data_IF_754659771318
#
_entry.id   IF_754659771318
#
_cell.length_a   1.000
_cell.length_b   1.000
_cell.length_c   1.000
_cell.angle_alpha   90.00
_cell.angle_beta   90.00
_cell.angle_gamma   90.00
#
_symmetry.space_group_name_H-M   'P 1'
#
loop_
_entity.id
_entity.type
_entity.pdbx_description
1 polymer ?
#
# COMPACT_ATOMS: atom_id res chain seq x y z
N UNK A 1 -29.75 24.40 3.74
CA UNK A 1 -29.28 23.98 5.38
C UNK A 1 -29.96 23.53 6.23
N UNK A 2 -30.98 24.33 6.63
CA UNK A 2 -31.75 23.66 7.73
C UNK A 2 -32.32 21.95 7.56
N UNK A 3 -32.81 21.49 6.43
CA UNK A 3 -32.88 20.23 5.86
C UNK A 3 -32.12 19.26 6.37
N UNK A 4 -30.70 19.32 5.98
CA UNK A 4 -29.52 19.00 6.40
C UNK A 4 -29.25 18.81 7.79
N UNK A 5 -29.08 19.76 8.24
CA UNK A 5 -29.59 19.63 9.57
C UNK A 5 -30.25 19.14 10.59
N UNK A 6 -31.59 19.00 10.06
CA UNK A 6 -32.80 18.44 11.42
C UNK A 6 -32.28 16.41 10.24
N UNK A 7 -31.94 16.72 9.24
CA UNK A 7 -31.56 15.15 9.07
C UNK A 7 -30.71 14.79 9.47
N UNK A 8 -29.73 15.12 9.91
CA UNK A 8 -28.34 15.13 10.89
C UNK A 8 -28.19 14.78 11.98
N UNK A 9 -29.51 15.68 12.80
CA UNK A 9 -30.04 15.55 14.01
C UNK A 9 -31.01 14.34 14.09
N UNK A 10 -31.67 14.27 13.35
CA UNK A 10 -32.41 12.73 13.19
C UNK A 10 -31.96 11.74 12.99
N UNK A 11 -31.10 11.40 12.09
CA UNK A 11 -29.36 10.37 11.70
C UNK A 11 -29.36 9.97 13.70
N UNK A 12 -28.60 11.33 13.63
CA UNK A 12 -28.11 11.07 15.42
C UNK A 12 -28.84 10.73 16.93
N UNK A 13 -29.84 11.25 16.43
CA UNK A 13 -31.18 10.37 17.49
C UNK A 13 -31.50 9.10 17.50
N UNK A 14 -31.34 8.47 16.72
CA UNK A 14 -32.32 7.18 15.80
C UNK A 14 -30.49 6.17 16.18
N UNK A 15 -29.59 6.91 15.96
CA UNK A 15 -28.43 6.01 16.32
C UNK A 15 -27.22 6.86 16.83
N UNK A 16 -27.64 6.82 17.86
CA UNK A 16 -26.49 7.93 19.08
C UNK A 16 -25.08 6.81 18.73
N UNK A 17 -24.40 7.68 18.32
CA UNK A 17 -22.73 6.83 18.00
C UNK A 17 -22.66 5.88 16.61
N UNK A 18 -23.91 5.39 16.07
CA UNK A 18 -23.75 4.57 14.66
C UNK A 18 -23.07 4.85 13.86
N UNK A 19 -22.87 6.45 12.97
CA UNK A 19 -21.79 6.92 12.28
C UNK A 19 -20.57 6.99 12.33
N UNK A 20 -19.97 6.86 13.69
CA UNK A 20 -18.49 6.23 14.52
C UNK A 20 -18.58 5.39 13.88
N UNK A 21 -19.37 4.10 14.36
CA UNK A 21 -19.45 2.55 13.78
C UNK A 21 -19.42 2.40 12.35
N UNK A 22 -20.05 2.97 11.94
CA UNK A 22 -19.99 2.78 10.43
C UNK A 22 -19.08 3.40 9.41
N UNK A 23 -18.16 4.78 10.11
CA UNK A 23 -16.69 5.19 9.28
C UNK A 23 -16.03 4.09 10.28
N UNK A 24 -15.75 3.62 11.43
CA UNK A 24 -14.62 2.73 11.92
C UNK A 24 -14.75 1.84 10.51
N UNK A 25 -16.53 0.95 10.48
CA UNK A 25 -16.10 0.00 10.13
C UNK A 25 -16.04 0.38 8.07
N UNK A 26 -16.28 1.21 7.60
CA UNK A 26 -15.54 1.73 6.69
C UNK A 26 -14.22 1.09 6.23
N UNK A 27 -13.65 2.13 7.67
CA UNK A 27 -12.11 2.45 7.15
C UNK A 27 -11.47 1.34 7.61
N UNK A 28 -11.63 0.28 8.69
CA UNK A 28 -11.15 -1.08 8.86
C UNK A 28 -11.25 -2.01 7.86
N UNK A 29 -12.58 -1.59 6.78
CA UNK A 29 -12.83 -2.67 5.28
C UNK A 29 -12.10 -2.11 4.29
N UNK A 30 -11.74 -0.53 4.21
CA UNK A 30 -10.17 -0.45 2.90
C UNK A 30 -9.71 -0.74 3.41
N UNK A 31 -8.92 -0.62 4.46
CA UNK A 31 -7.82 -0.99 5.16
C UNK A 31 -7.43 -2.43 4.54
N UNK A 32 -8.75 -3.24 5.20
CA UNK A 32 -8.09 -4.68 4.93
C UNK A 32 -8.10 -5.02 3.74
N UNK A 33 -8.95 -4.53 2.81
CA UNK A 33 -8.73 -4.34 1.30
C UNK A 33 -7.96 -4.27 0.71
N UNK A 34 -7.11 -3.11 0.63
CA UNK A 34 -6.08 -2.88 0.31
C UNK A 34 -4.63 -3.99 1.24
N UNK A 35 -4.86 -4.18 2.08
CA UNK A 35 -3.66 -5.14 2.55
C UNK A 35 -4.04 -6.40 2.09
N UNK A 36 -5.05 -7.33 1.44
CA UNK A 36 -5.59 -8.26 1.33
C UNK A 36 -4.75 -8.05 -0.32
N UNK A 37 -5.41 -6.75 -1.13
CA UNK A 37 -4.61 -6.63 -2.20
C UNK A 37 -3.04 -6.69 -2.41
N UNK A 38 -2.39 -5.98 -1.53
CA UNK A 38 -0.90 -6.18 -1.65
C UNK A 38 -0.14 -7.66 -0.98
N UNK A 39 -0.88 -7.87 -0.25
CA UNK A 39 -0.98 -9.54 0.10
C UNK A 39 -1.08 -10.57 -1.07
N UNK A 40 -1.67 -10.55 -1.89
CA UNK A 40 -2.17 -11.36 -3.13
C UNK A 40 -0.87 -10.78 -3.73
N UNK A 41 -0.66 -9.47 -3.85
CA UNK A 41 0.30 -9.37 -5.17
C UNK A 41 1.97 -9.90 -4.54
N UNK A 42 2.26 -9.79 -3.24
CA UNK A 42 3.17 -10.72 -2.93
C UNK A 42 3.75 -11.47 -2.80
N UNK A 43 2.26 -12.73 -2.47
CA UNK A 43 2.10 -14.01 -2.57
C UNK A 43 2.35 -14.83 -4.00
N UNK A 44 1.59 -13.70 -4.92
CA UNK A 44 1.61 -14.63 -6.01
C UNK A 44 2.33 -14.30 -7.30
N UNK A 45 2.78 -13.01 -7.37
CA UNK A 45 3.97 -12.44 -8.50
C UNK A 45 5.24 -13.01 -7.89
N UNK A 46 5.61 -13.15 -6.45
CA UNK A 46 7.69 -13.82 -6.77
C UNK A 46 7.44 -15.28 -7.30
N UNK A 47 7.95 -15.59 -7.73
CA UNK A 47 8.66 -16.81 -8.33
C UNK A 47 9.00 -17.53 -7.38
N UNK A 48 8.55 -17.40 -5.62
CA UNK A 48 10.05 -17.83 -4.65
C UNK A 48 8.43 -17.98 -3.78
N UNK A 49 8.58 -19.42 -2.78
CA UNK A 49 7.84 -19.77 -1.99
C UNK A 49 7.93 -18.99 -0.72
N UNK A 50 7.10 -18.14 -0.84
CA UNK A 50 7.00 -16.78 0.64
C UNK A 50 6.02 -17.56 1.51
N UNK A 51 6.19 -17.60 2.72
CA UNK A 51 5.01 -18.35 3.73
C UNK A 51 4.21 -16.95 4.01
N UNK A 52 3.17 -17.49 4.21
CA UNK A 52 1.80 -16.34 4.77
C UNK A 52 1.78 -15.42 5.46
N UNK A 53 2.78 -15.50 6.58
CA UNK A 53 2.85 -15.12 8.10
C UNK A 53 3.72 -13.72 8.04
N UNK A 54 4.61 -14.29 6.86
CA UNK A 54 5.64 -12.93 6.07
C UNK A 54 4.82 -12.28 5.29
N UNK A 55 4.02 -12.41 4.65
CA UNK A 55 3.21 -11.95 3.77
C UNK A 55 2.54 -11.02 4.14
N UNK A 56 1.68 -11.21 4.76
CA UNK A 56 1.33 -10.31 6.32
C UNK A 56 1.65 -8.93 6.82
N UNK A 57 3.01 -9.19 6.70
CA UNK A 57 3.52 -8.25 7.82
C UNK A 57 4.01 -7.09 6.36
N UNK A 58 4.71 -8.03 5.63
CA UNK A 58 5.13 -6.83 3.92
C UNK A 58 3.65 -6.07 3.72
N UNK A 59 2.54 -6.89 3.52
CA UNK A 59 1.74 -5.94 2.59
C UNK A 59 0.80 -5.26 3.89
N UNK A 60 1.13 -5.44 5.41
CA UNK A 60 0.28 -4.05 6.51
C UNK A 60 1.30 -3.10 6.80
N UNK A 61 2.44 -3.02 6.61
CA UNK A 61 3.35 -2.21 6.26
C UNK A 61 2.82 -1.21 5.07
N UNK A 62 2.98 -2.10 3.98
CA UNK A 62 2.99 -1.30 2.26
C UNK A 62 1.49 -0.54 2.37
N UNK A 63 0.56 -1.56 3.00
CA UNK A 63 -0.90 -0.64 2.96
C UNK A 63 -0.73 0.58 3.58
N UNK A 64 -0.27 0.53 5.00
CA UNK A 64 -0.05 1.76 5.52
C UNK A 64 0.82 3.19 4.91
N UNK A 65 1.69 2.56 3.84
CA UNK A 65 2.61 3.52 3.21
C UNK A 65 2.07 4.68 1.66
N UNK A 66 0.81 3.35 1.65
CA UNK A 66 0.14 3.46 0.60
C UNK A 66 -0.84 4.65 1.02
N UNK A 67 -1.58 4.25 2.40
CA UNK A 67 -2.48 5.14 3.00
C UNK A 67 -2.01 6.11 3.33
N UNK A 68 -0.78 6.72 3.62
CA UNK A 68 -0.26 7.70 3.57
C UNK A 68 0.03 8.41 2.25
N UNK A 69 0.76 7.86 1.66
CA UNK A 69 0.07 8.45 0.03
C UNK A 69 -1.09 9.33 -0.93
N UNK A 70 -2.38 8.06 -0.30
CA UNK A 70 -3.65 8.84 -0.69
C UNK A 70 -3.53 10.50 0.57
N UNK A 71 -2.92 10.56 1.75
CA UNK A 71 -3.24 11.52 1.99
C UNK A 71 -2.50 12.38 2.03
N UNK A 72 -1.49 12.15 1.55
CA UNK A 72 0.01 13.40 1.21
C UNK A 72 -0.84 14.16 -0.09
N UNK A 73 -1.06 12.56 -1.20
CA UNK A 73 -1.84 13.35 -2.30
C UNK A 73 -3.00 14.35 -2.16
N UNK A 74 -3.84 13.87 -1.60
CA UNK A 74 -5.23 15.03 -1.00
C UNK A 74 -4.64 16.02 -0.46
N UNK A 75 -3.76 16.30 0.57
CA UNK A 75 -2.90 17.68 1.06
C UNK A 75 -2.59 18.18 -0.11
N UNK A 76 -2.00 17.86 -1.22
CA UNK A 76 -0.95 18.58 -2.02
C UNK A 76 -1.99 18.92 -3.20
N UNK A 77 -2.86 18.61 -3.58
CA UNK A 77 -3.64 19.10 -4.18
C UNK A 77 -4.94 19.96 -3.55
N UNK A 78 -4.96 19.62 -2.23
CA UNK A 78 -6.19 20.28 -1.58
C UNK A 78 -5.17 21.78 -1.61
N UNK A 79 -3.95 21.98 -1.43
CA UNK A 79 -3.14 23.27 -1.10
C UNK A 79 -3.37 24.23 -2.35
N UNK A 80 -3.71 23.92 -2.99
CA UNK A 80 -3.92 24.86 -4.28
C UNK A 80 -2.56 24.35 -5.12
N UNK A 81 -1.40 24.05 -4.90
CA UNK A 81 0.13 24.12 -5.60
C UNK A 81 0.22 23.19 -6.80
N UNK A 82 -0.74 22.67 -7.06
CA UNK A 82 -0.40 21.82 -8.34
C UNK A 82 -1.20 22.32 -9.52
N UNK A 83 -2.09 23.34 -8.73
CA UNK A 83 -2.81 24.44 -9.77
C UNK A 83 -2.27 25.38 -10.56
N UNK A 84 -1.40 26.47 -9.36
CA UNK A 84 -0.28 27.44 -9.51
C UNK A 84 0.65 27.19 -10.47
N UNK A 85 1.47 25.82 -10.24
CA UNK A 85 3.24 25.77 -10.99
C UNK A 85 2.74 25.51 -12.20
N UNK A 86 1.70 24.54 -12.73
CA UNK A 86 1.38 23.86 -13.97
C UNK A 86 0.08 24.25 -14.94
N UNK A 87 -0.86 24.86 -14.53
CA UNK A 87 -2.05 25.38 -14.84
C UNK A 87 -2.74 23.86 -15.23
N UNK A 88 -2.82 24.20 -16.97
CA UNK A 88 -3.61 23.02 -17.56
C UNK A 88 -3.29 21.37 -17.15
N UNK A 89 -1.73 21.48 -17.24
CA UNK A 89 -1.11 20.38 -17.03
C UNK A 89 -1.12 19.63 -15.94
N UNK A 90 -1.57 20.38 -14.62
CA UNK A 90 -1.76 19.62 -12.97
C UNK A 90 -1.90 18.52 -13.09
N UNK A 91 -2.88 18.24 -13.57
CA UNK A 91 -3.79 17.00 -13.93
C UNK A 91 -3.05 15.55 -14.15
N UNK A 92 -2.17 15.84 -15.58
CA UNK A 92 -1.03 14.77 -15.84
C UNK A 92 0.04 14.72 -14.97
N UNK A 93 0.23 15.89 -14.21
CA UNK A 93 1.83 15.75 -13.34
C UNK A 93 1.20 14.52 -12.16
N UNK A 94 0.07 15.20 -11.68
CA UNK A 94 -0.48 14.54 -10.32
C UNK A 94 -0.84 13.34 -11.08
N UNK A 95 -1.53 12.73 -11.85
CA UNK A 95 -1.61 10.94 -11.74
C UNK A 95 0.17 10.38 -12.34
N UNK A 96 1.38 11.00 -12.99
CA UNK A 96 2.05 10.46 -12.89
C UNK A 96 2.99 10.62 -11.62
N UNK A 97 2.83 11.43 -10.17
CA UNK A 97 3.52 11.40 -9.51
C UNK A 97 2.81 10.28 -8.65
N UNK A 98 1.18 10.21 -8.96
CA UNK A 98 0.63 9.17 -8.51
C UNK A 98 0.95 7.64 -8.35
N UNK A 99 1.42 7.45 -9.92
CA UNK A 99 1.69 5.89 -10.47
C UNK A 99 3.18 5.71 -9.99
N UNK A 100 3.84 6.88 -9.70
CA UNK A 100 5.60 6.95 -9.51
C UNK A 100 5.37 6.35 -7.86
N UNK A 101 4.82 7.57 -7.51
CA UNK A 101 5.03 7.18 -5.86
C UNK A 101 4.00 5.65 -5.22
N UNK A 102 2.90 4.97 -5.71
CA UNK A 102 2.50 3.84 -5.89
C UNK A 102 3.55 2.93 -6.23
N UNK A 103 3.96 3.08 -7.52
CA UNK A 103 4.99 2.18 -7.98
C UNK A 103 6.35 1.73 -6.85
N UNK A 104 6.94 2.98 -6.32
CA UNK A 104 7.98 2.72 -5.31
C UNK A 104 7.51 2.58 -3.83
N UNK A 105 6.28 2.44 -3.37
CA UNK A 105 5.85 1.73 -2.52
C UNK A 105 5.68 0.43 -2.71
N UNK A 106 5.11 -0.34 -4.11
CA UNK A 106 4.68 -1.48 -4.21
C UNK A 106 6.04 -1.90 -3.94
N UNK A 107 7.46 -1.51 -4.68
CA UNK A 107 8.57 -2.03 -4.73
C UNK A 107 9.39 -2.32 -3.49
N UNK A 108 9.46 -1.84 -2.99
CA UNK A 108 9.81 -1.13 -1.35
C UNK A 108 9.04 -2.82 -0.35
N UNK A 109 7.82 -2.12 -0.73
CA UNK A 109 6.97 -3.43 0.18
C UNK A 109 7.13 -5.25 -0.28
N UNK A 110 7.49 -5.35 -1.79
CA UNK A 110 8.02 -6.98 -2.18
C UNK A 110 9.47 -6.64 -1.37
N UNK A 111 10.82 -5.93 -1.37
CA UNK A 111 11.97 -6.12 -0.79
C UNK A 111 12.10 -5.87 -0.02
N UNK A 112 11.30 -5.25 1.25
CA UNK A 112 11.12 -5.55 2.46
C UNK A 112 10.47 -7.07 3.00
N UNK A 113 9.23 -7.94 2.04
CA UNK A 113 8.66 -8.82 2.39
C UNK A 113 9.84 -10.29 2.05
N UNK A 114 10.65 -10.21 1.22
CA UNK A 114 11.80 -10.78 0.33
C UNK A 114 12.63 -10.78 1.69
N UNK A 115 13.67 -9.39 1.95
CA UNK A 115 14.39 -9.39 3.39
C UNK A 115 14.26 -9.67 4.65
N UNK A 116 12.59 -9.55 5.34
CA UNK A 116 11.99 -10.29 5.98
C UNK A 116 12.09 -11.34 6.35
N UNK A 117 11.51 -12.62 5.36
CA UNK A 117 11.88 -13.76 4.92
C UNK A 117 12.94 -14.38 5.17
N UNK A 118 14.05 -13.61 4.42
CA UNK A 118 15.70 -14.07 4.12
C UNK A 118 15.93 -14.27 5.99
N UNK A 119 15.75 -13.01 6.90
CA UNK A 119 16.37 -12.80 7.96
C UNK A 119 15.59 -13.62 8.71
N UNK A 120 14.55 -14.34 8.56
CA UNK A 120 13.12 -15.31 9.84
C UNK A 120 14.09 -16.61 9.72
N UNK A 121 15.10 -16.91 8.83
CA UNK A 121 16.17 -18.19 8.65
C UNK A 121 15.14 -19.16 7.79
N UNK A 122 14.21 -18.61 6.61
CA UNK A 122 13.42 -19.59 5.77
C UNK A 122 14.24 -19.37 4.35
N UNK A 123 14.61 -20.98 4.16
CA UNK A 123 15.61 -21.41 2.94
C UNK A 123 14.65 -20.50 1.82
N UNK A 124 14.94 -20.08 0.79
CA UNK A 124 14.65 -19.67 -0.70
C UNK A 124 14.52 -21.17 -1.37
N UNK A 125 13.67 -22.17 -1.46
CA UNK A 125 13.25 -23.40 -2.24
C UNK A 125 12.50 -22.31 -3.25
N UNK A 126 13.62 -22.21 -4.26
CA UNK A 126 13.65 -21.58 -5.68
C UNK A 126 11.80 -22.39 -5.97
N UNK A 127 11.34 -21.75 -6.71
CA UNK A 127 10.16 -22.65 -7.72
C UNK A 127 10.82 -23.64 -8.77
N UNK A 128 10.35 -24.58 -9.35
CA UNK A 128 10.52 -25.84 -9.86
C UNK A 128 12.08 -25.21 -10.92
N UNK A 129 11.67 -24.17 -11.06
CA UNK A 129 12.09 -23.58 -12.81
C UNK A 129 13.21 -22.21 -12.53
N UNK A 130 13.08 -22.02 -11.70
CA UNK A 130 14.28 -20.94 -10.93
C UNK A 130 15.47 -21.42 -10.47
N UNK A 131 16.86 -20.97 -10.85
CA UNK A 131 18.07 -21.53 -10.59
C UNK A 131 18.72 -19.94 -9.35
N UNK A 132 18.75 -20.58 -8.43
CA UNK A 132 19.76 -19.39 -6.92
C UNK A 132 21.38 -19.34 -8.11
N UNK A 133 21.46 -18.25 -8.48
CA UNK A 133 22.87 -17.84 -8.64
C UNK A 133 23.70 -17.43 -7.87
N UNK A 134 24.54 -17.93 -6.91
CA UNK A 134 25.72 -17.23 -6.14
C UNK A 134 26.76 -16.56 -6.95
N UNK A 135 27.08 -15.38 -7.12
CA UNK A 135 28.31 -15.04 -7.18
C UNK A 135 29.06 -15.18 -6.46
N UNK A 136 30.30 -15.96 -6.77
CA UNK A 136 31.65 -16.10 -6.29
C UNK A 136 32.32 -15.74 -7.51
N UNK A 137 33.01 -14.36 -6.92
CA UNK A 137 34.49 -13.95 -7.41
C UNK A 137 35.41 -14.70 -6.89
N UNK A 138 36.01 -15.20 -8.21
CA UNK A 138 36.93 -16.67 -8.06
C UNK A 138 38.35 -15.46 -8.43
N UNK A 139 39.34 -14.98 -7.54
CA UNK A 139 40.15 -14.49 -7.27
C UNK A 139 41.53 -15.35 -8.09
N UNK A 140 41.76 -15.38 -9.68
CA UNK A 140 42.54 -15.66 -10.24
C UNK A 140 43.94 -15.45 -9.72
N UNK A 141 44.63 -16.47 -9.06
CA UNK A 141 46.00 -16.52 -8.90
C UNK A 141 46.57 -16.96 -10.00
N UNK A 142 47.20 -15.95 -10.25
CA UNK A 142 48.11 -16.07 -11.78
C UNK A 142 49.54 -17.24 -11.19
#
# INVERSE_FOLDING_TARGET
EALLKGFSHYVQSVLPGGIVIAVTVYLVFDFAVVVLLFAMIFKFLPDVKIQWRDVWIGAVMTAILFGLGKWLLGFYLGSGAAGSAYGAAGSLITLLLWVYYSSQILLFGAEFTQVYAQRAGRAFKPSEYAVLVETKEVERRY
#
